data_IF_007830877677
#
_entry.id   IF_007830877677
#
_cell.length_a   1.000
_cell.length_b   1.000
_cell.length_c   1.000
_cell.angle_alpha   90.00
_cell.angle_beta   90.00
_cell.angle_gamma   90.00
#
_symmetry.space_group_name_H-M   'P 1'
#
loop_
_entity.id
_entity.type
_entity.pdbx_description
1 polymer ?
#
# COMPACT_ATOMS: atom_id res chain seq x y z
N UNK A 1 -21.94 -0.86 -10.72
CA UNK A 1 -21.35 -0.30 -9.74
C UNK A 1 -19.92 -0.45 -9.39
N UNK A 2 -18.77 -1.72 -9.58
CA UNK A 2 -17.89 -2.12 -9.35
C UNK A 2 -17.10 -1.74 -10.72
N UNK A 3 -17.73 -1.61 -11.80
CA UNK A 3 -16.62 -1.69 -12.67
C UNK A 3 -16.16 0.17 -13.36
N UNK A 4 -16.54 0.82 -11.85
CA UNK A 4 -16.31 2.47 -11.84
C UNK A 4 -15.46 2.46 -10.72
N UNK A 5 -15.00 1.85 -10.12
CA UNK A 5 -14.55 2.05 -8.26
C UNK A 5 -12.76 1.45 -8.91
N UNK A 6 -12.63 2.65 -8.08
CA UNK A 6 -10.85 2.61 -7.63
C UNK A 6 -10.73 1.68 -7.02
N UNK A 7 -10.00 0.42 -6.66
CA UNK A 7 -9.82 -0.29 -5.64
C UNK A 7 -8.15 -0.24 -5.36
N UNK A 8 -8.05 0.20 -4.00
CA UNK A 8 -6.37 0.91 -3.82
C UNK A 8 -5.93 -0.36 -3.11
N UNK A 9 -6.61 -1.09 -2.91
CA UNK A 9 -5.50 -2.54 -2.56
C UNK A 9 -5.17 -2.47 -4.29
N UNK A 10 -5.58 -3.56 -5.01
CA UNK A 10 -5.54 -3.76 -6.51
C UNK A 10 -4.23 -2.39 -6.74
N UNK A 11 -4.60 -1.69 -7.01
CA UNK A 11 -3.53 -0.36 -7.40
C UNK A 11 -2.40 -0.56 -6.55
N UNK A 12 -2.71 -0.93 -5.56
CA UNK A 12 -0.96 -1.11 -4.46
C UNK A 12 -0.59 -1.87 -5.00
N UNK A 13 -1.00 -3.24 -5.62
CA UNK A 13 -0.13 -4.55 -5.40
C UNK A 13 -0.36 -4.41 -6.69
N UNK A 14 -0.50 -3.69 -8.00
CA UNK A 14 0.11 -3.66 -9.43
C UNK A 14 1.80 -2.72 -9.16
N UNK A 15 1.45 -1.51 -8.30
CA UNK A 15 2.41 -0.80 -8.54
C UNK A 15 3.75 -1.56 -7.21
N UNK A 16 3.82 -2.62 -6.65
CA UNK A 16 4.76 -3.27 -6.06
C UNK A 16 4.84 -4.35 -7.11
N UNK A 17 3.59 -5.23 -7.70
CA UNK A 17 4.80 -5.94 -9.10
C UNK A 17 5.26 -5.37 -9.87
N UNK A 18 4.95 -4.03 -10.35
CA UNK A 18 5.93 -3.13 -11.51
C UNK A 18 7.33 -3.10 -10.87
N UNK A 19 7.02 -2.65 -9.14
CA UNK A 19 8.90 -2.34 -8.71
C UNK A 19 9.28 -3.82 -8.55
N UNK A 20 8.84 -5.14 -8.28
CA UNK A 20 9.37 -6.70 -8.45
C UNK A 20 10.42 -6.57 -9.94
N UNK A 21 9.22 -6.56 -10.95
CA UNK A 21 9.51 -6.63 -12.23
C UNK A 21 10.65 -5.40 -12.24
N UNK A 22 10.96 -4.82 -11.93
CA UNK A 22 12.46 -3.54 -12.65
C UNK A 22 11.48 -2.30 -12.78
N UNK A 23 10.21 -2.24 -13.16
CA UNK A 23 9.34 -1.23 -13.88
C UNK A 23 9.52 -0.02 -12.70
N UNK A 24 10.47 0.39 -12.03
CA UNK A 24 10.67 1.41 -11.17
C UNK A 24 9.97 2.60 -11.18
N UNK A 25 9.89 3.42 -12.64
CA UNK A 25 9.48 4.63 -12.66
C UNK A 25 7.66 4.61 -12.75
N UNK A 26 7.38 3.39 -13.35
CA UNK A 26 5.34 3.03 -13.42
C UNK A 26 5.23 3.03 -11.99
N UNK A 27 6.03 1.94 -11.49
CA UNK A 27 5.42 1.65 -10.20
C UNK A 27 5.39 2.71 -9.24
N UNK A 28 6.81 3.24 -8.77
CA UNK A 28 6.28 4.90 -7.98
C UNK A 28 5.66 5.42 -8.50
N UNK A 29 5.07 6.14 -10.17
CA UNK A 29 3.91 6.83 -10.33
C UNK A 29 2.81 6.40 -9.67
N UNK A 30 2.48 5.62 -9.78
CA UNK A 30 1.36 4.13 -9.66
C UNK A 30 1.33 4.26 -8.16
N UNK A 31 2.21 4.03 -7.39
CA UNK A 31 2.44 4.37 -6.11
C UNK A 31 2.08 5.79 -5.43
N UNK A 32 2.53 6.82 -5.94
CA UNK A 32 2.43 8.29 -5.78
C UNK A 32 1.13 8.92 -6.01
N UNK A 33 0.66 8.47 -6.90
CA UNK A 33 -1.33 8.83 -7.87
C UNK A 33 -1.91 7.92 -6.75
N UNK A 34 -1.81 6.99 -5.98
CA UNK A 34 -2.70 6.30 -4.85
C UNK A 34 -2.47 7.13 -3.87
N UNK A 35 -1.47 7.13 -3.34
CA UNK A 35 -1.28 8.08 -2.16
C UNK A 35 -1.08 9.44 -2.08
N UNK A 36 -1.33 10.38 -2.88
CA UNK A 36 -1.93 11.78 -3.10
C UNK A 36 -3.62 11.70 -3.39
N UNK A 37 -4.00 10.34 -3.69
CA UNK A 37 -5.57 10.47 -3.56
C UNK A 37 -6.13 10.04 -2.20
N UNK A 38 -5.45 9.35 -1.52
CA UNK A 38 -5.66 9.04 -0.20
C UNK A 38 -5.26 10.33 0.71
N UNK A 39 -4.57 10.84 0.65
CA UNK A 39 -3.73 12.28 0.89
C UNK A 39 -4.41 13.68 1.26
N UNK A 40 -4.63 13.91 0.00
CA UNK A 40 -4.98 14.73 -0.85
C UNK A 40 -6.38 15.05 -1.76
N UNK A 41 -6.90 13.90 -1.98
CA UNK A 41 -8.23 13.58 -2.78
C UNK A 41 -9.06 13.58 -1.63
N UNK A 42 -10.62 13.84 -2.62
CA UNK A 42 -11.98 14.04 -1.47
C UNK A 42 -11.67 13.44 -0.53
N UNK A 43 -11.23 11.64 -0.68
CA UNK A 43 -11.71 11.33 0.62
C UNK A 43 -10.60 12.22 2.06
N UNK A 44 -9.30 12.11 1.23
CA UNK A 44 -8.14 13.04 2.58
C UNK A 44 -8.39 12.58 3.91
N UNK A 45 -8.56 10.61 4.09
CA UNK A 45 -8.21 10.41 5.40
C UNK A 45 -7.52 9.05 5.55
N UNK A 46 -5.78 9.46 5.21
CA UNK A 46 -5.31 8.07 5.63
C UNK A 46 -5.22 7.20 6.47
N UNK A 47 -5.88 7.22 7.45
CA UNK A 47 -6.07 6.95 8.79
C UNK A 47 -7.37 5.78 8.47
N UNK A 48 -8.33 6.04 8.03
CA UNK A 48 -9.64 5.30 7.26
C UNK A 48 -9.34 4.88 5.89
N UNK A 49 -9.21 3.73 5.52
CA UNK A 49 -8.82 3.29 4.37
C UNK A 49 -9.98 2.69 3.69
N UNK A 50 -10.62 3.20 2.56
CA UNK A 50 -11.79 2.77 2.23
C UNK A 50 -11.03 1.50 1.23
N UNK A 51 -12.14 0.72 1.01
CA UNK A 51 -12.05 -0.54 -0.21
C UNK A 51 -11.84 -0.20 -1.70
N UNK A 52 -12.86 0.86 -1.54
CA UNK A 52 -12.64 1.43 -2.94
C UNK A 52 -13.52 2.62 -3.17
N UNK A 53 -12.80 3.50 -4.03
CA UNK A 53 -12.74 5.08 -4.67
C UNK A 53 -13.63 5.22 -5.53
N UNK A 54 -14.86 5.93 -5.86
CA UNK A 54 -15.36 6.67 -7.38
C UNK A 54 -14.14 7.16 -7.98
N UNK A 55 -14.12 6.77 -9.23
CA UNK A 55 -13.26 6.91 -9.95
C UNK A 55 -13.77 7.99 -10.84
N UNK A 56 -15.16 8.41 -10.37
CA UNK A 56 -15.60 10.22 -11.00
C UNK A 56 -15.35 11.17 -10.20
N UNK A 57 -15.86 10.73 -9.10
CA UNK A 57 -15.40 11.62 -7.76
C UNK A 57 -14.30 11.97 -6.58
N UNK A 58 -13.53 10.51 -6.89
CA UNK A 58 -12.42 10.56 -6.17
C UNK A 58 -12.83 10.33 -4.78
N UNK A 59 -14.26 10.52 -3.88
CA UNK A 59 -14.62 10.03 -2.84
C UNK A 59 -14.65 8.24 -2.67
N UNK A 60 -15.18 8.35 -1.39
CA UNK A 60 -15.46 7.17 -0.62
C UNK A 60 -16.65 6.38 -1.32
N UNK A 61 -16.78 5.26 -1.73
CA UNK A 61 -18.01 4.92 -2.34
C UNK A 61 -17.80 3.62 -1.87
N UNK A 62 -17.29 2.72 -0.87
CA UNK A 62 -17.74 1.66 -0.01
C UNK A 62 -16.39 1.09 0.87
N UNK A 63 -16.55 0.16 2.09
CA UNK A 63 -16.04 -0.14 2.81
C UNK A 63 -14.76 1.23 3.39
N UNK A 64 -14.62 0.52 4.68
CA UNK A 64 -13.76 1.50 5.72
C UNK A 64 -12.78 0.26 6.62
N UNK A 65 -11.89 0.72 7.23
CA UNK A 65 -10.82 -0.12 8.11
C UNK A 65 -10.33 -1.46 6.98
N UNK A 66 -9.80 -1.16 5.47
CA UNK A 66 -9.78 -2.16 4.74
C UNK A 66 -8.42 -2.70 4.86
N UNK A 67 -7.99 -3.34 5.38
CA UNK A 67 -6.44 -3.53 6.32
C UNK A 67 -5.49 -4.52 4.71
N UNK A 68 -6.22 -5.12 3.97
CA UNK A 68 -5.77 -5.40 2.59
C UNK A 68 -4.59 -3.96 1.97
N UNK A 69 -4.95 -2.92 2.29
CA UNK A 69 -3.85 -1.71 1.81
C UNK A 69 -2.77 -1.87 2.59
N UNK A 70 -2.03 -2.53 3.75
CA UNK A 70 -0.90 -2.56 3.81
C UNK A 70 -0.07 -3.70 3.14
N UNK A 71 -0.43 -3.87 1.97
CA UNK A 71 0.37 -4.25 0.67
C UNK A 71 1.36 -3.06 0.42
N UNK A 72 1.37 -2.01 0.63
CA UNK A 72 2.25 -0.77 0.66
C UNK A 72 3.52 -0.86 1.32
N UNK A 73 3.85 -1.38 2.40
CA UNK A 73 4.78 -1.89 3.22
C UNK A 73 5.68 -2.96 2.50
N UNK A 74 5.10 -3.73 1.38
CA UNK A 74 6.34 -4.26 0.50
C UNK A 74 7.17 -3.16 -0.38
N UNK A 75 6.74 -1.78 -0.64
CA UNK A 75 7.22 -1.23 -1.07
C UNK A 75 9.19 -1.50 -1.04
N UNK A 76 8.97 -0.62 0.25
CA UNK A 76 10.40 -0.99 0.69
C UNK A 76 11.38 -2.48 -0.14
N UNK A 77 10.61 -3.40 -0.10
CA UNK A 77 11.33 -4.50 -0.44
C UNK A 77 11.55 -4.48 -1.60
N UNK A 78 10.61 -4.52 -2.14
CA UNK A 78 10.69 -4.44 -3.45
C UNK A 78 11.09 -3.58 -4.28
N UNK A 79 12.01 -2.32 -4.09
CA UNK A 79 12.65 -1.20 -4.51
C UNK A 79 14.06 -2.03 -4.11
N UNK A 80 14.57 -2.33 -2.84
CA UNK A 80 15.30 -3.19 -2.51
C UNK A 80 15.63 -4.71 -3.56
N UNK A 81 14.59 -4.93 -4.13
CA UNK A 81 14.42 -6.39 -4.82
C UNK A 81 14.69 -7.24 -3.90
N UNK A 82 14.30 -7.24 -2.64
CA UNK A 82 14.12 -8.18 -2.02
C UNK A 82 12.82 -9.45 -1.82
N UNK A 83 12.88 -10.35 -1.52
CA UNK A 83 11.81 -11.35 -1.68
C UNK A 83 10.73 -11.15 -0.61
N UNK A 84 9.43 -10.71 0.03
CA UNK A 84 8.79 -10.23 0.31
C UNK A 84 8.96 -11.25 1.97
N UNK A 85 9.22 -12.62 1.72
CA UNK A 85 9.33 -13.43 2.76
C UNK A 85 10.67 -13.10 3.79
N UNK A 86 11.26 -12.89 3.17
CA UNK A 86 12.73 -12.10 3.87
C UNK A 86 11.96 -11.45 5.01
N UNK A 87 11.41 -9.99 4.74
CA UNK A 87 10.81 -9.57 5.76
C UNK A 87 10.26 -9.98 6.97
N UNK A 88 9.87 -11.29 6.84
CA UNK A 88 9.45 -12.61 7.73
C UNK A 88 10.40 -13.57 8.36
N UNK A 89 11.07 -13.54 8.20
CA UNK A 89 12.30 -14.38 8.44
C UNK A 89 13.22 -13.34 10.00
N UNK A 90 13.64 -14.80 10.33
CA UNK A 90 14.79 -14.20 11.69
C UNK A 90 15.68 -13.20 11.39
N UNK A 91 15.59 -11.60 11.78
CA UNK A 91 16.71 -11.11 11.62
C UNK A 91 15.83 -10.06 10.82
N UNK A 92 14.76 -10.42 10.18
CA UNK A 92 14.31 -9.41 8.88
C UNK A 92 13.30 -8.37 9.71
N UNK A 93 12.47 -7.26 8.67
CA UNK A 93 11.99 -6.01 9.23
C UNK A 93 10.63 -6.37 10.43
N UNK A 94 10.18 -7.32 9.83
CA UNK A 94 8.91 -7.74 11.19
C UNK A 94 9.69 -7.61 12.22
N UNK A 95 10.74 -8.65 12.65
CA UNK A 95 11.65 -9.27 13.31
C UNK A 95 11.85 -8.37 14.06
N UNK A 96 12.52 -6.92 13.31
CA UNK A 96 13.17 -5.62 14.04
C UNK A 96 12.29 -4.77 14.48
N UNK A 97 11.15 -4.63 14.00
CA UNK A 97 9.90 -3.65 14.40
C UNK A 97 9.58 -4.45 15.69
N UNK A 98 9.35 -5.54 15.81
CA UNK A 98 8.69 -6.51 16.67
C UNK A 98 9.61 -6.32 18.15
N UNK A 99 11.01 -6.37 17.71
CA UNK A 99 12.34 -6.11 18.83
C UNK A 99 11.88 -4.48 19.42
N UNK A 100 12.13 -3.33 18.29
CA UNK A 100 12.16 -2.34 18.67
C UNK A 100 10.87 -1.74 19.31
N UNK A 101 9.79 -2.67 19.49
CA UNK A 101 8.44 -2.41 19.90
C UNK A 101 8.24 -3.14 21.58
N UNK A 102 9.18 -3.87 21.61
CA UNK A 102 9.09 -4.75 23.05
C UNK A 102 9.31 -3.83 24.18
N UNK A 103 8.50 -3.79 25.24
CA UNK A 103 8.92 -3.24 26.45
C UNK A 103 10.62 -3.63 26.97
N UNK A 104 10.94 -2.20 26.94
CA UNK A 104 12.31 -1.98 27.61
C UNK A 104 12.18 -2.56 28.94
N UNK A 105 12.94 -3.73 29.30
CA UNK A 105 13.30 -4.04 30.62
C UNK A 105 14.01 -3.38 31.37
#
# INVERSE_FOLDING_TARGET
IWSRDIFIQCNATAAMASLYHGRREEGLAAARAMLDTIFRGPHAMPWSQPCGLSSVTGGTCHGHDYYDHMVVWSYPLALAGQDIRAACAKGGLIAQILEAAAPRS
#
